data_IF_439598316711
#
_entry.id   IF_439598316711
#
_cell.length_a   1.000
_cell.length_b   1.000
_cell.length_c   1.000
_cell.angle_alpha   90.00
_cell.angle_beta   90.00
_cell.angle_gamma   90.00
#
_symmetry.space_group_name_H-M   'P 1'
#
loop_
_entity.id
_entity.type
_entity.pdbx_description
1 polymer ?
#
# COMPACT_ATOMS: atom_id res chain seq x y z
N UNK A 1 24.85 18.30 -20.59
CA UNK A 1 23.22 18.65 -20.98
C UNK A 1 22.46 17.64 -19.55
N UNK A 2 22.11 18.50 -18.44
CA UNK A 2 21.60 18.35 -17.13
C UNK A 2 20.39 17.46 -17.43
N UNK A 3 20.57 16.42 -16.77
CA UNK A 3 18.83 15.61 -16.32
C UNK A 3 18.88 15.46 -14.99
N UNK A 4 18.41 16.39 -14.20
CA UNK A 4 18.24 16.97 -12.66
C UNK A 4 16.87 16.08 -12.26
N UNK A 5 16.50 14.98 -12.32
CA UNK A 5 15.26 14.07 -11.81
C UNK A 5 15.82 13.11 -10.51
N UNK A 6 16.14 13.35 -9.39
CA UNK A 6 15.69 12.99 -8.44
C UNK A 6 14.19 12.51 -8.25
N UNK A 7 13.44 11.59 -8.39
CA UNK A 7 12.09 11.74 -7.52
C UNK A 7 12.77 10.76 -6.21
N UNK A 8 12.83 11.73 -5.50
CA UNK A 8 12.47 11.32 -4.11
C UNK A 8 12.95 10.08 -3.08
N UNK A 9 14.60 10.72 -2.43
CA UNK A 9 14.78 9.62 -1.36
C UNK A 9 13.13 9.65 -0.20
N UNK A 10 13.53 8.08 0.25
CA UNK A 10 12.74 8.36 1.99
C UNK A 10 11.74 7.64 1.66
N UNK A 11 11.36 6.39 2.19
CA UNK A 11 9.70 6.24 2.76
C UNK A 11 8.73 6.93 2.92
N UNK A 12 7.75 6.80 2.14
CA UNK A 12 6.42 6.61 1.74
C UNK A 12 5.80 5.95 2.54
N UNK A 13 5.51 5.56 3.28
CA UNK A 13 4.70 4.27 4.61
C UNK A 13 3.05 4.45 3.68
N UNK A 14 3.03 4.18 2.46
CA UNK A 14 1.80 3.97 1.54
C UNK A 14 0.58 5.39 1.93
N UNK A 15 1.52 5.59 0.34
CA UNK A 15 0.46 6.55 0.04
C UNK A 15 -0.76 6.24 -1.46
N UNK A 16 -1.58 6.65 -1.59
CA UNK A 16 -2.40 5.83 -2.87
C UNK A 16 -2.19 5.88 -3.98
N UNK A 17 -1.74 4.43 -4.43
CA UNK A 17 -0.94 3.86 -6.01
C UNK A 17 -1.96 2.83 -6.69
N UNK A 18 -1.42 2.46 -7.61
CA UNK A 18 -2.00 1.54 -8.10
C UNK A 18 -2.00 0.27 -8.09
N UNK A 19 -2.70 -0.50 -7.16
CA UNK A 19 -2.47 -1.99 -6.62
C UNK A 19 -3.06 -3.34 -8.18
N UNK A 20 -2.28 -4.29 -8.91
CA UNK A 20 -2.69 -4.86 -9.80
C UNK A 20 -2.56 -6.33 -9.21
N UNK A 21 -3.97 -7.05 -9.46
CA UNK A 21 -4.65 -8.43 -9.26
C UNK A 21 -3.03 -9.25 -9.69
N UNK A 22 -3.48 -10.50 -9.82
CA UNK A 22 -2.78 -11.58 -10.27
C UNK A 22 -2.55 -11.82 -11.88
N UNK A 23 -3.54 -11.25 -12.11
CA UNK A 23 -3.68 -11.84 -13.12
C UNK A 23 -3.39 -10.42 -14.37
N UNK A 24 -3.28 -9.40 -13.97
CA UNK A 24 -2.82 -8.19 -14.82
C UNK A 24 -4.04 -7.49 -15.25
N UNK A 25 -5.25 -8.28 -14.89
CA UNK A 25 -6.35 -7.61 -15.46
C UNK A 25 -7.53 -6.89 -14.94
N UNK A 26 -7.18 -6.51 -13.36
CA UNK A 26 -7.98 -5.34 -12.37
C UNK A 26 -6.57 -4.86 -11.84
N UNK A 27 -6.91 -3.52 -12.45
CA UNK A 27 -5.89 -1.97 -11.48
C UNK A 27 -6.91 -1.17 -10.81
N UNK A 28 -6.94 -1.16 -9.34
CA UNK A 28 -7.49 -0.19 -8.26
C UNK A 28 -6.19 1.09 -8.16
N UNK A 29 -6.74 1.88 -8.20
CA UNK A 29 -6.21 2.70 -7.05
C UNK A 29 -6.11 2.89 -5.66
N UNK A 30 -5.47 2.59 -5.09
CA UNK A 30 -5.89 2.62 -3.19
C UNK A 30 -4.17 2.64 -2.32
N UNK A 31 -4.91 2.98 -1.52
CA UNK A 31 -4.16 3.04 -0.56
C UNK A 31 -3.36 2.08 0.63
N UNK A 32 -2.56 1.45 0.86
CA UNK A 32 -2.38 0.15 1.60
C UNK A 32 -2.18 1.14 3.02
N UNK A 33 -3.41 0.41 3.71
CA UNK A 33 -3.71 1.13 5.47
C UNK A 33 -3.16 0.07 6.55
N UNK A 34 -3.12 -1.01 6.07
CA UNK A 34 -3.01 -2.50 6.75
C UNK A 34 -2.89 -3.81 6.37
N UNK A 35 -2.34 -4.71 6.90
CA UNK A 35 -1.96 -6.24 6.40
C UNK A 35 -1.97 -6.64 7.78
N UNK A 36 -3.03 -7.97 7.62
CA UNK A 36 -3.68 -8.58 8.54
C UNK A 36 -3.67 -10.15 7.81
N UNK A 37 -3.58 -11.12 8.14
CA UNK A 37 -3.94 -12.56 7.93
C UNK A 37 -3.56 -12.55 6.39
N UNK A 38 -2.54 -12.79 6.15
CA UNK A 38 -2.06 -12.35 4.49
C UNK A 38 -3.16 -11.73 3.48
N UNK A 39 -4.08 -10.70 4.21
CA UNK A 39 -4.92 -9.74 3.87
C UNK A 39 -4.30 -7.97 3.71
N UNK A 40 -4.44 -7.66 2.94
CA UNK A 40 -4.26 -6.87 2.32
C UNK A 40 -5.16 -5.49 2.47
N UNK A 41 -5.61 -4.75 3.30
CA UNK A 41 -6.59 -3.87 3.24
C UNK A 41 -6.03 -2.42 2.98
N UNK A 42 -7.03 -2.52 1.60
CA UNK A 42 -6.74 -1.20 0.90
C UNK A 42 -7.71 -0.11 0.86
N UNK A 43 -7.21 1.55 1.01
CA UNK A 43 -7.94 2.14 0.83
C UNK A 43 -8.35 2.83 -0.47
N UNK A 44 -9.50 2.89 -0.94
CA UNK A 44 -9.62 3.53 -2.17
C UNK A 44 -9.65 4.99 -1.84
N UNK A 45 -9.80 6.10 -3.25
CA UNK A 45 -9.84 7.06 -3.59
C UNK A 45 -11.49 7.80 -3.31
N UNK A 46 -12.31 6.62 -3.59
CA UNK A 46 -13.64 6.81 -2.88
C UNK A 46 -13.77 6.98 -1.46
N UNK A 47 -12.39 6.51 -0.50
CA UNK A 47 -13.01 6.46 1.06
C UNK A 47 -12.99 4.84 1.43
N UNK A 48 -13.69 3.92 0.18
CA UNK A 48 -13.83 2.81 0.54
C UNK A 48 -12.88 1.99 0.74
N UNK A 49 -12.99 1.15 1.90
CA UNK A 49 -12.05 0.21 2.40
C UNK A 49 -12.03 -1.17 1.80
N UNK A 50 -11.55 -1.90 0.82
CA UNK A 50 -11.25 -2.99 0.29
C UNK A 50 -10.34 -4.27 1.11
N UNK A 51 -10.62 -5.79 0.97
CA UNK A 51 -9.89 -6.40 1.22
C UNK A 51 -9.40 -7.13 0.15
N UNK A 52 -8.05 -7.31 0.13
CA UNK A 52 -7.45 -8.38 -1.25
C UNK A 52 -6.38 -9.40 -0.58
N UNK A 53 -6.71 -10.35 -0.69
CA UNK A 53 -5.98 -11.85 -0.25
C UNK A 53 -4.32 -11.39 -1.16
N UNK A 54 -3.09 -11.38 0.11
CA UNK A 54 -1.68 -11.14 -0.96
C UNK A 54 -2.13 -11.97 -1.79
N UNK A 55 -2.38 -12.98 -1.86
CA UNK A 55 -2.11 -14.41 -3.37
C UNK A 55 -3.01 -13.79 -4.22
N UNK A 56 -4.10 -13.01 -4.44
CA UNK A 56 -4.52 -12.39 -5.36
C UNK A 56 -3.98 -10.90 -6.02
N UNK A 57 -2.79 -10.23 -5.24
CA UNK A 57 -2.02 -9.26 -5.76
C UNK A 57 -0.89 -9.63 -6.88
N UNK A 58 -0.73 -8.70 -7.49
CA UNK A 58 0.73 -9.23 -8.52
C UNK A 58 2.07 -9.50 -7.27
N UNK A 59 2.66 -10.27 -7.96
CA UNK A 59 3.86 -10.89 -7.20
C UNK A 59 4.91 -9.36 -6.67
N UNK A 60 5.12 -8.24 -7.51
CA UNK A 60 5.46 -6.76 -7.42
C UNK A 60 4.39 -6.26 -6.02
N UNK A 61 3.01 -6.21 -6.05
CA UNK A 61 2.26 -5.72 -5.47
C UNK A 61 2.47 -6.50 -4.07
N UNK A 62 2.30 -7.79 -4.00
CA UNK A 62 2.14 -8.58 -2.69
C UNK A 62 3.24 -8.94 -1.95
N UNK A 63 5.05 -8.60 -2.27
CA UNK A 63 5.69 -8.05 -1.99
C UNK A 63 5.61 -6.90 -1.19
N UNK A 64 5.29 -5.90 -1.67
CA UNK A 64 4.63 -4.36 -1.11
C UNK A 64 4.02 -4.35 0.19
N UNK A 65 2.93 -5.31 -0.19
CA UNK A 65 2.08 -5.78 1.26
C UNK A 65 2.45 -6.70 2.01
N UNK A 66 3.47 -7.37 2.11
CA UNK A 66 4.43 -8.03 2.82
C UNK A 66 5.34 -7.31 3.43
N UNK A 67 5.65 -6.53 2.97
CA UNK A 67 6.81 -5.50 3.24
C UNK A 67 6.12 -4.09 4.15
N UNK A 68 5.01 -3.65 4.06
CA UNK A 68 4.07 -3.24 4.62
C UNK A 68 4.62 -3.45 6.17
N UNK A 69 5.41 -2.64 6.63
CA UNK A 69 5.31 -2.07 8.02
C UNK A 69 4.18 -0.73 8.09
N UNK A 70 3.45 -0.78 8.70
CA UNK A 70 2.84 0.81 9.22
C UNK A 70 3.72 1.41 9.68
N UNK A 71 4.00 2.85 9.86
CA UNK A 71 4.97 3.63 9.77
C UNK A 71 5.03 3.45 11.80
N UNK A 72 5.86 2.80 12.19
CA UNK A 72 6.30 2.74 13.44
C UNK A 72 7.06 3.75 13.99
N UNK A 73 6.87 5.04 13.16
CA UNK A 73 6.51 6.33 13.68
C UNK A 73 5.16 7.20 12.93
N UNK A 74 4.05 6.53 13.88
CA UNK A 74 2.94 7.04 13.92
C UNK A 74 3.13 7.77 15.52
N UNK A 75 3.33 9.20 15.43
CA UNK A 75 3.86 10.01 16.41
C UNK A 75 2.32 9.86 17.51
N UNK A 76 0.96 8.94 16.88
CA UNK A 76 -0.44 9.02 17.43
C UNK A 76 -0.27 8.02 18.30
N UNK A 77 0.13 7.93 19.57
CA UNK A 77 -0.81 7.13 20.60
C UNK A 77 -2.26 6.55 20.34
N UNK A 78 -2.34 5.63 20.16
CA UNK A 78 -4.09 4.98 20.30
C UNK A 78 -3.87 5.20 21.59
N UNK A 79 -4.78 5.87 22.38
CA UNK A 79 -5.32 5.95 23.37
C UNK A 79 -6.40 5.17 23.41
N UNK A 80 -5.85 3.64 24.33
CA UNK A 80 -7.42 2.92 24.13
C UNK A 80 -7.52 3.39 25.68
N UNK A 81 -9.52 4.29 25.76
CA UNK A 81 -9.34 4.56 27.03
C UNK A 81 -10.12 3.86 27.86
#
# INVERSE_FOLDING_TARGET
MTASEKPNSGSDPAGIREWTDKTGRYKIQAELIDVSDDVAKLKRDDGKLIQIPISKLSDEDATIAKNFAPPEDSPFEVIEE
#
